data_IF_344051284568
#
_entry.id   IF_344051284568
#
_cell.length_a   1.000
_cell.length_b   1.000
_cell.length_c   1.000
_cell.angle_alpha   90.00
_cell.angle_beta   90.00
_cell.angle_gamma   90.00
#
_symmetry.space_group_name_H-M   'P 1'
#
loop_
_entity.id
_entity.type
_entity.pdbx_description
1 polymer ?
#
# COMPACT_ATOMS: atom_id res chain seq x y z
N UNK A 1 5.86 -21.45 -13.77
CA UNK A 1 5.65 -21.77 -12.08
C UNK A 1 6.67 -20.91 -11.58
N UNK A 2 6.23 -19.82 -10.90
CA UNK A 2 4.73 -19.49 -10.15
C UNK A 2 3.77 -18.05 -10.76
N UNK A 3 4.40 -17.33 -11.56
CA UNK A 3 3.68 -15.94 -11.88
C UNK A 3 3.84 -14.81 -10.87
N UNK A 4 4.42 -14.92 -10.14
CA UNK A 4 5.13 -14.03 -8.88
C UNK A 4 6.44 -13.38 -9.78
N UNK A 5 6.48 -12.11 -8.97
CA UNK A 5 7.73 -11.44 -9.39
C UNK A 5 7.68 -10.67 -8.16
N UNK A 6 9.26 -10.53 -7.57
CA UNK A 6 9.79 -9.47 -6.28
C UNK A 6 10.07 -8.03 -7.12
N UNK A 7 9.41 -7.19 -6.41
CA UNK A 7 9.82 -5.79 -7.09
C UNK A 7 10.66 -5.28 -5.61
N UNK A 8 11.73 -4.59 -5.54
CA UNK A 8 12.89 -4.33 -4.48
C UNK A 8 13.29 -2.84 -4.71
N UNK A 9 13.59 -2.31 -3.39
CA UNK A 9 14.29 -0.73 -3.75
C UNK A 9 14.83 -0.82 -2.24
N UNK A 10 15.95 -0.17 -2.28
CA UNK A 10 16.50 0.58 -0.44
C UNK A 10 15.87 1.19 0.01
N UNK A 11 14.88 2.27 -1.09
CA UNK A 11 13.71 3.36 -0.62
C UNK A 11 12.23 2.61 -0.34
N UNK A 12 12.06 2.41 0.90
CA UNK A 12 10.94 1.68 1.05
C UNK A 12 9.43 2.75 1.01
N UNK A 13 9.67 3.93 0.69
CA UNK A 13 8.44 5.04 0.05
C UNK A 13 8.24 4.52 -1.28
N UNK A 14 8.75 3.77 -2.25
CA UNK A 14 8.60 3.13 -3.46
C UNK A 14 7.43 2.49 -3.80
N UNK A 15 8.21 1.31 -2.49
CA UNK A 15 7.95 0.24 -2.12
C UNK A 15 6.38 0.24 -1.43
N UNK A 16 5.59 1.34 -0.46
CA UNK A 16 4.71 1.25 -0.22
C UNK A 16 4.04 2.22 -0.91
N UNK A 17 4.35 3.12 -1.52
CA UNK A 17 3.34 3.67 -2.75
C UNK A 17 3.04 2.86 -4.12
N UNK A 18 3.85 1.70 -4.24
CA UNK A 18 3.18 0.98 -5.53
C UNK A 18 2.42 0.09 -4.40
N UNK A 19 2.76 -0.65 -3.24
CA UNK A 19 1.55 -1.50 -2.84
C UNK A 19 0.14 -1.20 -2.59
N UNK A 20 0.21 0.25 -1.85
CA UNK A 20 -1.04 0.86 -1.86
C UNK A 20 -1.77 0.96 -2.76
N UNK A 21 -1.20 1.64 -4.02
CA UNK A 21 -1.79 2.18 -5.37
C UNK A 21 -2.69 0.78 -6.25
N UNK A 22 -1.75 -0.87 -5.98
CA UNK A 22 -2.08 -1.20 -6.72
C UNK A 22 -3.04 -2.03 -5.69
N UNK A 23 -3.04 -2.21 -4.49
CA UNK A 23 -4.40 -3.26 -3.44
C UNK A 23 -5.43 -1.56 -3.87
N UNK A 24 -5.63 -0.72 -3.75
CA UNK A 24 -7.09 0.57 -4.32
C UNK A 24 -7.09 0.03 -5.56
N UNK A 25 -6.36 -0.08 -6.46
CA UNK A 25 -6.71 -0.28 -8.14
C UNK A 25 -7.33 -1.68 -8.30
N UNK A 26 -6.90 -2.63 -7.52
CA UNK A 26 -7.32 -3.87 -7.69
C UNK A 26 -8.84 -4.40 -6.82
N UNK A 27 -9.00 -3.38 -5.45
CA UNK A 27 -10.77 -3.36 -4.96
C UNK A 27 -11.59 -2.39 -5.83
N UNK A 28 -11.07 -1.84 -6.88
CA UNK A 28 -11.72 -0.62 -7.45
C UNK A 28 -12.06 0.53 -7.38
N UNK A 29 -11.58 0.91 -5.91
CA UNK A 29 -11.90 1.70 -5.06
C UNK A 29 -11.28 3.38 -5.66
N UNK A 30 -11.46 4.20 -5.86
CA UNK A 30 -11.37 5.57 -5.99
C UNK A 30 -10.57 6.14 -4.57
N UNK A 31 -9.74 6.82 -5.07
CA UNK A 31 -9.12 7.95 -4.05
C UNK A 31 -10.08 8.46 -2.50
N UNK A 32 -11.09 9.01 -3.41
CA UNK A 32 -11.59 9.67 -2.04
C UNK A 32 -12.71 8.17 -1.04
N UNK A 33 -12.91 7.34 -2.20
CA UNK A 33 -13.65 5.82 -1.01
C UNK A 33 -12.91 6.08 0.05
N UNK A 34 -11.13 5.55 -0.28
CA UNK A 34 -10.36 5.32 0.52
C UNK A 34 -10.01 6.21 1.81
N UNK A 35 -10.20 7.51 1.33
CA UNK A 35 -9.79 8.92 2.18
C UNK A 35 -11.55 8.39 3.54
N UNK A 36 -12.41 8.91 2.55
CA UNK A 36 -13.82 8.27 3.42
C UNK A 36 -13.57 7.20 4.42
N UNK A 37 -13.47 5.94 4.47
CA UNK A 37 -13.22 4.74 4.97
C UNK A 37 -12.26 5.05 6.02
N UNK A 38 -11.30 5.65 5.76
CA UNK A 38 -10.06 6.31 7.01
C UNK A 38 -10.44 7.78 7.58
N UNK A 39 -11.74 8.42 7.78
CA UNK A 39 -12.15 9.80 8.11
C UNK A 39 -11.38 10.38 7.98
N UNK A 40 -10.82 10.75 6.93
CA UNK A 40 -9.74 11.89 6.20
C UNK A 40 -10.67 12.63 5.49
N UNK A 41 -10.64 14.05 5.95
CA UNK A 41 -11.04 15.24 5.38
C UNK A 41 -11.15 15.43 3.65
N UNK A 42 -9.89 15.16 3.23
CA UNK A 42 -9.42 14.77 1.53
C UNK A 42 -8.90 13.95 1.12
N UNK A 43 -9.16 13.50 -0.11
CA UNK A 43 -8.59 12.30 -1.23
C UNK A 43 -7.52 12.86 -1.17
N UNK A 44 -6.63 13.93 -0.74
CA UNK A 44 -5.23 14.12 -1.06
C UNK A 44 -4.49 13.59 -0.22
N UNK A 45 -5.42 13.44 0.82
CA UNK A 45 -4.65 12.64 2.49
C UNK A 45 -3.88 11.21 2.37
N UNK A 46 -4.94 10.50 1.65
CA UNK A 46 -4.63 9.38 1.25
C UNK A 46 -3.38 9.23 -0.07
N UNK A 47 -3.65 10.28 -1.20
CA UNK A 47 -2.77 10.08 -2.40
C UNK A 47 -2.07 10.37 -1.54
N UNK A 48 -1.08 11.06 -0.46
CA UNK A 48 0.23 11.68 -0.51
C UNK A 48 0.89 9.92 -0.52
N UNK A 49 0.07 9.01 0.18
CA UNK A 49 0.77 7.34 0.39
C UNK A 49 1.35 6.77 -1.03
N UNK A 50 0.07 7.11 -1.89
CA UNK A 50 0.51 6.72 -3.12
C UNK A 50 1.65 7.81 -4.03
N UNK A 51 1.82 8.72 -3.63
CA UNK A 51 2.57 9.32 -4.19
C UNK A 51 4.14 9.56 -3.77
N UNK A 52 4.08 8.40 -2.80
CA UNK A 52 5.58 8.42 -2.09
C UNK A 52 5.59 9.41 -1.44
N UNK A 53 4.77 10.76 -1.13
CA UNK A 53 5.13 12.50 -0.47
C UNK A 53 5.19 11.92 1.19
N UNK A 54 4.31 10.57 1.68
CA UNK A 54 4.86 10.60 3.01
C UNK A 54 4.77 9.38 2.82
N UNK A 55 6.22 8.56 4.34
CA UNK A 55 6.02 7.41 4.88
C UNK A 55 5.08 6.55 5.88
N UNK A 56 4.32 5.85 5.80
CA UNK A 56 3.40 5.27 7.33
C UNK A 56 4.22 5.10 8.29
N UNK A 57 3.94 4.98 9.34
CA UNK A 57 4.53 4.13 10.58
C UNK A 57 3.81 2.67 9.89
N UNK A 58 4.15 1.38 10.26
CA UNK A 58 3.43 -0.13 10.41
C UNK A 58 2.46 0.29 11.17
N UNK A 59 1.61 0.47 11.83
CA UNK A 59 0.26 0.67 12.53
C UNK A 59 -0.86 1.58 11.73
N UNK A 60 0.12 2.85 10.97
CA UNK A 60 -0.57 3.56 9.68
C UNK A 60 -0.98 2.50 8.74
N UNK A 61 0.29 1.95 8.32
CA UNK A 61 -0.29 0.80 7.12
C UNK A 61 -0.59 -0.07 7.03
N UNK A 62 -1.14 -0.56 8.33
CA UNK A 62 -2.57 -1.80 8.17
C UNK A 62 -3.73 -1.02 8.09
N UNK A 63 -3.57 0.21 9.12
CA UNK A 63 -4.91 0.95 8.71
C UNK A 63 -5.45 1.36 7.52
N UNK A 64 -4.55 1.77 6.85
CA UNK A 64 -4.34 2.31 5.02
C UNK A 64 -4.40 0.78 4.06
N UNK A 65 -4.02 -0.37 4.18
CA UNK A 65 -4.17 -1.62 3.66
C UNK A 65 -5.58 -2.39 3.83
N UNK A 66 -6.26 -2.19 5.48
CA UNK A 66 -7.56 -2.59 5.60
C UNK A 66 -8.51 -1.95 5.19
N UNK A 67 -8.66 -0.72 4.62
CA UNK A 67 -9.19 0.62 4.42
C UNK A 67 -9.51 0.29 2.21
N UNK A 68 -8.23 -0.56 2.03
CA UNK A 68 -8.46 -0.65 0.72
C UNK A 68 -9.04 -2.43 0.14
N UNK A 69 -8.88 -3.01 1.20
CA UNK A 69 -9.05 -4.46 1.15
C UNK A 69 -9.27 -4.84 2.51
N UNK A 70 -10.61 -4.84 3.34
CA UNK A 70 -10.87 -5.14 4.41
C UNK A 70 -11.12 -6.66 4.94
N UNK A 71 -10.86 -7.38 3.59
CA UNK A 71 -10.92 -8.99 3.85
C UNK A 71 -10.01 -9.50 4.03
N UNK A 72 -8.71 -9.10 3.67
CA UNK A 72 -7.21 -9.36 3.41
C UNK A 72 -6.61 -9.32 4.68
N UNK A 73 -5.71 -10.16 5.01
CA UNK A 73 -4.47 -9.74 5.74
C UNK A 73 -3.45 -9.76 4.90
N UNK A 74 -2.62 -8.53 5.53
CA UNK A 74 -1.39 -8.60 5.40
C UNK A 74 -0.24 -9.63 5.56
N UNK A 75 0.75 -10.50 4.57
CA UNK A 75 1.56 -11.35 5.36
C UNK A 75 2.87 -10.64 4.96
N UNK A 76 3.63 -10.80 5.56
CA UNK A 76 5.16 -10.19 5.35
C UNK A 76 6.25 -11.50 5.44
N UNK A 77 6.50 -11.90 4.59
CA UNK A 77 7.98 -13.03 4.36
C UNK A 77 9.35 -12.06 3.89
N UNK A 78 10.41 -13.51 4.18
CA UNK A 78 11.54 -12.74 3.35
C UNK A 78 11.68 -12.96 2.19
N UNK A 79 12.08 -12.18 1.68
CA UNK A 79 12.47 -12.41 0.03
C UNK A 79 13.17 -13.41 -0.64
N UNK A 80 12.98 -13.70 -1.14
CA UNK A 80 13.83 -15.42 -1.61
C UNK A 80 14.94 -14.78 -2.68
N UNK A 81 14.73 -13.59 -3.17
CA UNK A 81 15.80 -12.98 -3.75
C UNK A 81 17.25 -12.45 -2.87
N UNK A 82 18.07 -13.36 -3.10
CA UNK A 82 19.63 -12.93 -1.94
C UNK A 82 19.80 -11.06 -2.60
N UNK A 83 20.09 -10.24 -2.24
CA UNK A 83 20.33 -9.25 -2.95
C UNK A 83 21.96 -9.34 -2.16
N UNK A 84 22.21 -9.13 -3.72
CA UNK A 84 23.55 -9.21 -3.91
C UNK A 84 24.04 -7.89 -4.07
#
# INVERSE_FOLDING_TARGET
KNGAFEVASSDSRHMVSLLLQRKRQLSGLSLSQVADRLGFSSRNSYARYERGQTVPTLGKLGELLHAVNPNADIVINESTTTAK
#
